data_IF_283555018170
#
_entry.id   IF_283555018170
#
_cell.length_a   1.000
_cell.length_b   1.000
_cell.length_c   1.000
_cell.angle_alpha   90.00
_cell.angle_beta   90.00
_cell.angle_gamma   90.00
#
_symmetry.space_group_name_H-M   'P 1'
#
loop_
_entity.id
_entity.type
_entity.pdbx_description
1 polymer ?
#
# COMPACT_ATOMS: atom_id res chain seq x y z
N UNK A 1 -13.51 -18.62 22.33
CA UNK A 1 -12.92 -17.97 21.08
C UNK A 1 -11.72 -18.39 21.54
N UNK A 2 -10.72 -18.91 20.43
CA UNK A 2 -9.69 -18.36 20.48
C UNK A 2 -9.27 -17.86 19.70
N UNK A 3 -8.49 -16.39 20.23
CA UNK A 3 -8.46 -15.15 19.28
C UNK A 3 -7.50 -15.26 18.34
N UNK A 4 -7.61 -15.07 16.81
CA UNK A 4 -6.99 -15.35 15.91
C UNK A 4 -5.26 -13.99 16.46
N UNK A 5 -4.35 -14.64 15.78
CA UNK A 5 -2.78 -14.00 16.29
C UNK A 5 -3.11 -13.00 14.75
N UNK A 6 -2.84 -11.67 14.50
CA UNK A 6 -2.91 -10.65 13.66
C UNK A 6 -1.48 -9.77 13.90
N UNK A 7 -0.87 -10.36 12.85
CA UNK A 7 0.74 -9.32 12.63
C UNK A 7 0.99 -9.01 11.19
N UNK A 8 1.27 -8.06 11.87
CA UNK A 8 1.55 -6.94 10.39
C UNK A 8 3.52 -6.99 10.17
N UNK A 9 3.99 -6.92 9.05
CA UNK A 9 5.44 -7.10 9.12
C UNK A 9 5.37 -6.43 7.18
N UNK A 10 6.59 -5.90 7.24
CA UNK A 10 7.38 -4.98 6.58
C UNK A 10 7.63 -5.95 5.27
N UNK A 11 7.36 -5.64 4.16
CA UNK A 11 7.36 -6.59 3.05
C UNK A 11 8.93 -6.04 2.76
N UNK A 12 10.23 -7.26 2.92
CA UNK A 12 11.49 -6.78 2.82
C UNK A 12 12.59 -8.03 1.82
N UNK A 13 11.96 -9.15 1.81
CA UNK A 13 11.97 -10.65 1.69
C UNK A 13 11.40 -11.18 0.74
N UNK A 14 11.75 -12.19 -0.36
CA UNK A 14 10.67 -12.72 -1.17
C UNK A 14 9.53 -13.18 -0.80
N UNK A 15 9.75 -14.02 0.56
CA UNK A 15 8.72 -14.76 1.09
C UNK A 15 7.76 -13.34 1.51
N UNK A 16 7.57 -11.92 2.59
CA UNK A 16 7.27 -11.13 2.52
C UNK A 16 6.40 -10.80 1.38
N UNK A 17 6.98 -10.84 -0.12
CA UNK A 17 6.48 -10.26 -0.88
C UNK A 17 5.69 -11.20 -1.47
N UNK A 18 5.83 -12.77 -1.95
CA UNK A 18 4.95 -13.35 -2.28
C UNK A 18 3.61 -13.25 -1.39
N UNK A 19 3.17 -13.60 -0.21
CA UNK A 19 2.77 -13.44 0.58
C UNK A 19 1.50 -11.73 0.46
N UNK A 20 2.60 -11.05 0.65
CA UNK A 20 1.96 -9.87 -0.10
C UNK A 20 0.88 -9.63 -1.61
N UNK A 21 1.52 -10.32 -2.76
CA UNK A 21 1.34 -10.59 -3.90
C UNK A 21 -0.02 -11.93 -3.79
N UNK A 22 -0.24 -12.52 -2.88
CA UNK A 22 -1.46 -13.33 -2.90
C UNK A 22 -2.22 -12.94 -2.70
N UNK A 23 -2.21 -11.73 -1.83
CA UNK A 23 -3.34 -10.71 -1.09
C UNK A 23 -4.11 -10.10 -2.24
N UNK A 24 -2.76 -9.18 -2.78
CA UNK A 24 -3.26 -8.64 -4.21
C UNK A 24 -3.88 -9.25 -5.38
N UNK A 25 -3.32 -10.76 -5.53
CA UNK A 25 -4.30 -10.97 -6.98
C UNK A 25 -5.50 -11.45 -6.44
N UNK A 26 -6.01 -12.01 -5.20
CA UNK A 26 -6.99 -12.20 -4.83
C UNK A 26 -8.13 -10.72 -4.64
N UNK A 27 -7.60 -9.87 -3.99
CA UNK A 27 -8.54 -8.27 -3.68
C UNK A 27 -8.64 -7.62 -4.95
N UNK A 28 -7.24 -7.43 -5.51
CA UNK A 28 -7.30 -6.28 -6.00
C UNK A 28 -7.51 -6.47 -7.67
N UNK A 29 -7.10 -8.13 -7.69
CA UNK A 29 -7.76 -8.58 -9.51
C UNK A 29 -8.86 -9.61 -9.47
N UNK A 30 -8.71 -10.06 -8.88
CA UNK A 30 -10.05 -11.28 -8.75
C UNK A 30 -11.15 -10.54 -8.05
N UNK A 31 -11.07 -10.24 -6.99
CA UNK A 31 -12.14 -9.42 -6.43
C UNK A 31 -12.65 -7.92 -6.97
N UNK A 32 -12.10 -6.79 -6.84
CA UNK A 32 -12.30 -5.50 -7.49
C UNK A 32 -12.00 -5.35 -8.76
N UNK A 33 -11.15 -6.10 -9.14
CA UNK A 33 -10.70 -5.86 -10.43
C UNK A 33 -10.42 -4.85 -11.27
N UNK A 34 -9.49 -4.03 -9.91
CA UNK A 34 -8.75 -2.75 -10.12
C UNK A 34 -7.45 -2.55 -11.32
N UNK A 35 -6.59 -3.61 -11.12
CA UNK A 35 -5.99 -4.12 -11.77
C UNK A 35 -5.75 -5.72 -13.13
N UNK A 36 -5.26 -5.47 -14.08
CA UNK A 36 -5.23 -6.87 -15.15
C UNK A 36 -4.29 -7.50 -14.63
N UNK A 37 -3.21 -7.31 -14.11
CA UNK A 37 -1.73 -7.51 -13.87
C UNK A 37 -1.27 -7.55 -12.67
N UNK A 38 -1.20 -8.16 -11.58
CA UNK A 38 -0.79 -8.06 -10.00
C UNK A 38 0.44 -8.04 -9.85
N UNK A 39 1.72 -8.80 -11.26
CA UNK A 39 2.94 -8.79 -10.98
C UNK A 39 3.95 -7.50 -10.58
N UNK A 40 3.46 -6.50 -10.96
CA UNK A 40 3.98 -5.03 -11.29
C UNK A 40 3.67 -4.49 -10.23
N UNK A 41 2.62 -4.59 -9.26
CA UNK A 41 2.41 -3.91 -8.02
C UNK A 41 3.13 -3.62 -6.98
N UNK A 42 3.90 -4.86 -6.93
CA UNK A 42 5.04 -4.75 -5.51
C UNK A 42 6.41 -4.67 -6.04
N UNK A 43 7.55 -3.95 -5.95
CA UNK A 43 8.60 -4.11 -6.69
C UNK A 43 9.73 -5.14 -6.25
N UNK A 44 10.41 -5.46 -6.61
CA UNK A 44 11.22 -6.63 -6.41
C UNK A 44 12.48 -6.01 -5.61
N UNK A 45 12.61 -4.70 -5.73
CA UNK A 45 13.82 -3.96 -5.11
C UNK A 45 13.76 -3.20 -3.62
N UNK A 46 12.09 -3.25 -3.05
CA UNK A 46 11.67 -2.71 -2.04
C UNK A 46 12.58 -2.31 -1.15
N UNK A 47 13.64 -3.36 -0.47
CA UNK A 47 14.86 -3.20 0.59
C UNK A 47 15.39 -2.29 0.62
N UNK A 48 15.01 -1.78 -0.99
CA UNK A 48 16.59 -0.03 -1.59
C UNK A 48 15.80 0.96 -1.79
N UNK A 49 14.70 0.89 -1.35
CA UNK A 49 13.58 2.11 -1.63
C UNK A 49 13.49 2.84 -0.11
N UNK A 50 13.80 4.12 -0.18
CA UNK A 50 13.30 5.23 1.24
C UNK A 50 11.87 5.80 0.56
N UNK A 51 11.37 5.48 -0.51
CA UNK A 51 10.22 6.74 -0.63
C UNK A 51 8.95 6.16 -0.52
N UNK A 52 8.84 4.51 -0.79
CA UNK A 52 8.03 3.81 -0.15
C UNK A 52 8.04 2.40 0.73
N UNK A 53 6.85 1.68 1.34
CA UNK A 53 7.02 0.74 2.26
C UNK A 53 6.00 0.26 1.92
N UNK A 54 5.71 -1.45 2.02
CA UNK A 54 4.78 -1.65 1.98
C UNK A 54 4.96 -2.58 3.20
N UNK A 55 3.52 -3.38 3.38
CA UNK A 55 3.42 -4.10 4.75
C UNK A 55 2.01 -5.09 4.07
N UNK A 56 2.67 -6.30 4.71
CA UNK A 56 1.67 -7.21 4.70
C UNK A 56 0.69 -8.30 5.77
N UNK A 57 -0.03 -7.96 6.02
CA UNK A 57 -0.75 -7.88 7.41
C UNK A 57 -1.47 -9.83 7.30
N UNK A 58 -1.35 -10.90 8.37
CA UNK A 58 -1.71 -12.08 8.47
C UNK A 58 -2.74 -12.11 10.01
N UNK A 59 -3.35 -12.99 9.35
CA UNK A 59 -4.29 -13.34 10.54
C UNK A 59 -3.88 -15.17 10.52
N UNK A 60 -3.30 -15.70 11.93
CA UNK A 60 -2.11 -16.84 11.79
C UNK A 60 -1.32 -16.84 10.64
N UNK A 61 -1.89 -17.60 9.90
CA UNK A 61 -0.44 -18.11 8.73
C UNK A 61 -0.96 -17.53 7.54
N UNK A 62 -2.26 -17.12 7.68
CA UNK A 62 -2.99 -16.55 6.21
C UNK A 62 -3.31 -14.78 5.88
N UNK A 63 -2.30 -14.37 4.82
CA UNK A 63 -2.07 -13.63 4.56
C UNK A 63 -3.57 -12.65 4.02
N UNK A 64 -3.95 -11.73 5.10
CA UNK A 64 -5.37 -11.05 5.09
C UNK A 64 -5.33 -9.17 4.40
N UNK A 65 -4.23 -8.88 4.45
CA UNK A 65 -4.22 -7.36 4.08
C UNK A 65 -3.08 -7.42 3.72
N UNK A 66 -3.01 -5.96 2.66
CA UNK A 66 -1.98 -5.46 2.55
C UNK A 66 -1.94 -3.77 2.47
N UNK A 67 -1.19 -3.01 3.31
CA UNK A 67 -1.16 -1.64 2.76
C UNK A 67 0.44 -1.64 2.22
N UNK A 68 0.20 -0.28 1.55
CA UNK A 68 1.44 1.04 0.91
C UNK A 68 1.48 1.81 1.48
N UNK A 69 2.55 2.16 1.88
CA UNK A 69 2.73 4.00 2.18
C UNK A 69 3.75 4.10 1.72
N UNK A 70 3.42 5.68 1.07
CA UNK A 70 4.62 6.21 0.43
C UNK A 70 5.19 7.56 0.99
N UNK A 71 6.17 8.16 0.84
CA UNK A 71 6.81 8.79 1.83
C UNK A 71 6.84 9.64 0.88
N UNK A 72 6.85 11.02 1.07
CA UNK A 72 7.42 12.40 0.69
C UNK A 72 6.30 12.08 -0.77
N UNK A 73 5.22 12.25 -0.76
CA UNK A 73 4.45 11.99 -2.43
C UNK A 73 4.18 13.32 -2.62
N UNK A 74 4.55 13.33 -3.50
CA UNK A 74 4.02 14.59 -4.64
C UNK A 74 3.46 15.08 -4.77
N UNK A 75 3.69 16.62 -3.71
CA UNK A 75 2.05 17.11 -3.57
C UNK A 75 1.75 17.63 -4.53
N UNK A 76 1.95 17.34 -6.01
CA UNK A 76 1.69 17.92 -7.39
C UNK A 76 0.27 16.62 -7.48
N UNK A 77 -0.71 17.39 -7.36
CA UNK A 77 -1.65 16.79 -7.51
C UNK A 77 -2.63 16.75 -8.98
N UNK A 78 -2.15 15.48 -9.52
CA UNK A 78 -2.68 14.90 -10.95
C UNK A 78 -4.06 16.33 -11.53
N UNK A 79 -3.87 16.97 -12.46
CA UNK A 79 -5.08 17.83 -12.83
C UNK A 79 -6.51 17.05 -12.90
N UNK A 80 -6.00 15.65 -12.97
CA UNK A 80 -7.41 14.87 -13.80
C UNK A 80 -8.36 14.41 -12.21
N UNK A 81 -7.48 15.02 -11.25
CA UNK A 81 -8.40 14.77 -10.11
C UNK A 81 -9.07 15.99 -9.10
N UNK A 82 -10.56 15.88 -9.47
CA UNK A 82 -11.12 16.93 -8.96
C UNK A 82 -10.93 17.53 -7.89
N UNK A 83 -9.16 17.56 -7.30
CA UNK A 83 -9.08 17.68 -5.96
C UNK A 83 -9.30 19.19 -5.72
N UNK A 84 -9.61 20.15 -4.54
CA UNK A 84 -10.42 21.29 -4.38
C UNK A 84 -10.06 21.37 -2.91
N UNK A 85 -8.76 22.40 -2.27
CA UNK A 85 -8.63 22.75 -1.13
C UNK A 85 -10.43 23.20 -0.38
N UNK A 86 -10.97 23.13 0.82
CA UNK A 86 -11.77 23.00 1.84
C UNK A 86 -11.90 24.94 1.35
N UNK A 87 -12.64 25.84 1.04
CA UNK A 87 -12.43 26.97 1.29
C UNK A 87 -12.12 27.45 2.42
N UNK A 88 -10.82 28.64 2.94
CA UNK A 88 -10.51 28.82 3.75
C UNK A 88 -8.88 27.34 4.41
N UNK A 89 -8.23 26.87 3.99
CA UNK A 89 -6.85 25.90 3.54
C UNK A 89 -6.03 27.22 3.24
N UNK A 90 -5.44 28.16 4.17
CA UNK A 90 -4.62 28.77 3.86
C UNK A 90 -3.03 28.15 3.28
N UNK A 91 -2.64 27.80 2.28
CA UNK A 91 -1.43 27.09 2.03
C UNK A 91 -0.43 27.74 2.33
N UNK A 92 -0.18 29.22 2.79
CA UNK A 92 1.18 29.62 2.81
C UNK A 92 1.20 29.66 4.57
N UNK A 93 0.10 28.76 5.01
CA UNK A 93 0.61 27.63 6.64
C UNK A 93 1.32 26.76 7.03
N UNK A 94 0.84 26.35 5.80
CA UNK A 94 1.69 25.05 5.89
C UNK A 94 3.31 24.67 6.19
N UNK A 95 3.50 23.96 7.33
CA UNK A 95 4.95 23.94 7.32
C UNK A 95 5.38 23.17 6.12
N UNK A 96 6.61 23.49 6.05
CA UNK A 96 7.65 22.75 4.66
C UNK A 96 7.59 21.35 4.89
#
# INVERSE_FOLDING_TARGET
MLRSEITTTKVLTPESRAAAMEVIDAVYRHEKRWIADSDAEIPTNLPERADVSWFVTHVGDTPAGVIRLAYDPPLSIPPELDFHFERDIALDRLPP
#
